data_IF_613674512255
#
_entry.id   IF_613674512255
#
_cell.length_a   1.000
_cell.length_b   1.000
_cell.length_c   1.000
_cell.angle_alpha   90.00
_cell.angle_beta   90.00
_cell.angle_gamma   90.00
#
_symmetry.space_group_name_H-M   'P 1'
#
loop_
_entity.id
_entity.type
_entity.pdbx_description
1 polymer ?
#
# COMPACT_ATOMS: atom_id res chain seq x y z
N UNK A 1 3.16 22.29 13.35
CA UNK A 1 4.25 21.28 13.54
C UNK A 1 4.18 20.77 12.11
N UNK A 2 5.10 21.05 10.91
CA UNK A 2 4.47 20.17 9.34
C UNK A 2 5.26 18.32 9.65
N UNK A 3 4.16 17.96 8.71
CA UNK A 3 4.64 16.66 8.23
C UNK A 3 6.24 16.43 8.41
N UNK A 4 6.73 15.34 8.70
CA UNK A 4 7.88 14.41 8.75
C UNK A 4 8.21 14.85 6.78
N UNK A 5 9.11 14.97 7.07
CA UNK A 5 9.77 15.40 5.15
C UNK A 5 9.77 14.11 4.78
N UNK A 6 9.80 12.91 4.95
CA UNK A 6 10.05 11.15 4.95
C UNK A 6 8.79 11.17 3.96
N UNK A 7 7.40 11.78 4.55
CA UNK A 7 6.47 11.53 4.38
C UNK A 7 5.57 12.36 3.09
N UNK A 8 6.63 13.79 2.53
CA UNK A 8 6.06 14.40 1.38
C UNK A 8 7.13 14.34 0.58
N UNK A 9 8.30 13.31 0.62
CA UNK A 9 9.78 13.14 -0.38
C UNK A 9 8.92 12.98 -1.89
N UNK A 10 8.40 11.66 -1.20
CA UNK A 10 7.72 10.91 -2.16
C UNK A 10 6.42 10.46 -2.21
N UNK A 11 5.98 10.12 -3.57
CA UNK A 11 3.89 9.43 -3.39
C UNK A 11 3.85 8.78 -3.03
N UNK A 12 2.67 8.02 -2.46
CA UNK A 12 2.17 7.10 -1.06
C UNK A 12 1.68 6.45 -2.17
N UNK A 13 1.87 4.71 -1.97
CA UNK A 13 1.10 3.73 -2.83
C UNK A 13 0.14 3.57 -2.49
N UNK A 14 -1.11 3.79 -2.81
CA UNK A 14 -2.57 3.91 -2.42
C UNK A 14 -2.75 2.34 -2.33
N UNK A 15 -2.75 1.95 -1.18
CA UNK A 15 -3.33 0.12 -1.20
C UNK A 15 -2.56 -0.28 -1.30
N UNK A 16 -1.32 -0.15 -1.68
CA UNK A 16 -0.02 -1.36 -1.61
C UNK A 16 0.58 -0.11 -3.38
N UNK A 17 1.37 -0.90 -3.83
CA UNK A 17 1.86 -0.56 -5.12
C UNK A 17 1.07 -1.78 -5.97
N UNK A 18 0.08 -1.51 -6.15
CA UNK A 18 -0.69 -2.35 -7.20
C UNK A 18 -0.83 -2.81 -8.72
N UNK A 19 -1.46 -3.19 -9.17
CA UNK A 19 -1.17 -3.58 -10.95
C UNK A 19 -2.88 -2.82 -11.25
N UNK A 20 -3.33 -1.98 -11.86
CA UNK A 20 -4.56 -1.43 -12.50
C UNK A 20 -5.15 -2.75 -13.72
N UNK A 21 -3.94 -3.24 -14.26
CA UNK A 21 -4.27 -4.51 -15.38
C UNK A 21 -4.35 -5.68 -15.04
N UNK A 22 -5.50 -6.77 -15.01
CA UNK A 22 -5.35 -7.94 -14.91
C UNK A 22 -3.98 -8.62 -15.79
N UNK A 23 -3.18 -9.47 -15.16
CA UNK A 23 -2.17 -10.30 -15.80
C UNK A 23 -0.95 -9.71 -15.86
N UNK A 24 -0.23 -8.34 -15.17
CA UNK A 24 1.10 -8.11 -15.79
C UNK A 24 1.61 -8.62 -14.23
N UNK A 25 0.64 -8.45 -13.23
CA UNK A 25 1.68 -8.86 -11.77
C UNK A 25 0.26 -9.31 -11.48
N UNK A 26 0.69 -10.63 -9.84
CA UNK A 26 0.10 -11.14 -8.79
C UNK A 26 0.23 -9.73 -7.82
N UNK A 27 -0.33 -8.86 -7.98
CA UNK A 27 -0.47 -7.50 -6.73
C UNK A 27 -1.69 -7.25 -7.14
N UNK A 28 -2.15 -7.67 -7.12
CA UNK A 28 -4.03 -6.75 -5.88
C UNK A 28 -4.00 -6.16 -5.18
N UNK A 29 -4.51 -4.81 -4.84
CA UNK A 29 -4.55 -3.99 -3.87
C UNK A 29 -4.96 -4.58 -2.75
N UNK A 30 -4.37 -4.12 -1.54
CA UNK A 30 -4.72 -3.89 -0.42
C UNK A 30 -4.14 -5.27 0.12
N UNK A 31 -2.94 -6.03 -0.69
CA UNK A 31 -2.48 -7.12 -0.89
C UNK A 31 -0.71 -7.26 -0.40
N UNK A 32 -0.14 -8.63 0.47
CA UNK A 32 0.92 -8.86 0.46
C UNK A 32 1.85 -8.42 -0.73
N UNK A 33 1.33 -9.00 -1.75
CA UNK A 33 1.98 -8.99 -3.19
C UNK A 33 2.22 -7.29 -3.65
N UNK A 34 1.53 -6.18 -3.47
CA UNK A 34 1.09 -4.71 -3.42
C UNK A 34 2.00 -4.34 -2.67
N UNK A 35 2.23 -4.72 -0.99
CA UNK A 35 3.12 -3.84 0.08
C UNK A 35 4.70 -4.61 -0.58
N UNK A 36 4.82 -5.26 -0.85
CA UNK A 36 6.27 -5.77 -1.51
C UNK A 36 6.36 -5.25 -2.35
N UNK A 37 5.76 -5.07 -3.64
CA UNK A 37 5.94 -4.19 -4.48
C UNK A 37 6.21 -2.57 -4.07
N UNK A 38 5.73 -2.35 -2.76
CA UNK A 38 5.91 -0.50 -2.73
C UNK A 38 7.19 -0.90 -1.79
N UNK A 39 7.29 -1.61 -0.97
CA UNK A 39 8.07 -1.76 -0.09
C UNK A 39 9.74 -1.86 -1.24
N UNK A 40 9.99 -2.48 -2.39
CA UNK A 40 10.94 -3.01 -3.18
C UNK A 40 11.06 -1.48 -4.04
N UNK A 41 10.43 -0.66 -3.93
CA UNK A 41 10.62 1.10 -4.83
C UNK A 41 10.52 2.26 -3.21
N UNK A 42 10.86 1.76 -2.17
CA UNK A 42 11.11 2.58 -1.25
C UNK A 42 9.42 3.67 -1.26
N UNK A 43 8.28 3.45 -1.91
CA UNK A 43 6.71 4.43 -1.11
C UNK A 43 6.53 3.85 0.50
N UNK A 44 6.11 4.96 0.58
CA UNK A 44 5.25 4.85 1.90
C UNK A 44 4.01 3.99 1.72
N UNK A 45 3.14 3.39 2.35
CA UNK A 45 1.95 3.01 1.76
C UNK A 45 1.04 3.01 2.39
N UNK A 46 -0.34 3.34 1.87
CA UNK A 46 -1.33 3.46 2.30
C UNK A 46 -2.35 2.38 2.73
N UNK A 47 -2.99 2.02 3.73
CA UNK A 47 -4.08 0.56 3.56
C UNK A 47 -5.20 0.84 4.18
N UNK A 48 -6.17 0.15 3.47
CA UNK A 48 -7.69 -0.06 4.02
C UNK A 48 -7.44 -1.07 5.15
N UNK A 49 -8.26 -0.30 6.47
CA UNK A 49 -8.01 -1.45 7.64
C UNK A 49 -9.60 -1.88 7.82
N UNK A 50 -10.00 -2.73 8.24
CA UNK A 50 -11.62 -3.32 8.03
C UNK A 50 -11.27 -4.46 9.43
N UNK A 51 -12.32 -4.07 10.43
CA UNK A 51 -12.76 -4.87 11.40
C UNK A 51 -13.41 -6.15 10.91
N UNK A 52 -13.10 -7.45 10.98
CA UNK A 52 -14.30 -8.96 10.51
C UNK A 52 -15.47 -8.70 12.01
N UNK A 53 -16.69 -9.44 11.73
CA UNK A 53 -17.79 -9.31 12.30
C UNK A 53 -16.88 -9.91 14.23
N UNK A 54 -16.07 -10.33 14.06
CA UNK A 54 -15.68 -11.10 15.19
C UNK A 54 -14.58 -9.99 16.05
N UNK A 55 -14.78 -8.66 15.40
CA UNK A 55 -13.92 -7.38 16.07
C UNK A 55 -12.37 -7.54 15.83
N UNK A 56 -11.79 -8.78 14.89
CA UNK A 56 -10.14 -8.84 14.91
C UNK A 56 -9.95 -8.50 13.31
N UNK A 57 -8.58 -7.88 13.37
CA UNK A 57 -8.09 -6.86 12.38
C UNK A 57 -6.71 -7.83 11.78
#
# INVERSE_FOLDING_TARGET
>A
MGAPPWLLERPIAHRGLHDAAPGVTDAPENSLAAIDAAIARGYAIELDVRALADGRV
#
